data_IF_206118042704
#
_entry.id   IF_206118042704
#
_cell.length_a   1.000
_cell.length_b   1.000
_cell.length_c   1.000
_cell.angle_alpha   90.00
_cell.angle_beta   90.00
_cell.angle_gamma   90.00
#
_symmetry.space_group_name_H-M   'P 1'
#
loop_
_entity.id
_entity.type
_entity.pdbx_description
1 polymer ?
#
# COMPACT_ATOMS: atom_id res chain seq x y z
N UNK A 1 -36.30 -9.72 13.24
CA UNK A 1 -35.52 -8.73 12.83
C UNK A 1 -36.47 -7.57 13.03
N UNK A 2 -36.12 -6.18 14.25
CA UNK A 2 -36.94 -5.36 14.45
C UNK A 2 -37.24 -4.33 13.06
N UNK A 3 -38.41 -3.77 13.09
CA UNK A 3 -38.58 -2.46 11.91
C UNK A 3 -37.89 -1.42 13.08
N UNK A 4 -37.42 -1.63 13.66
CA UNK A 4 -36.39 -0.23 14.37
C UNK A 4 -34.92 0.18 14.05
N UNK A 5 -34.34 -1.31 13.62
CA UNK A 5 -32.97 -1.69 13.02
C UNK A 5 -33.12 -1.35 11.38
N UNK A 6 -34.50 -1.52 10.61
CA UNK A 6 -34.73 -0.94 9.28
C UNK A 6 -34.93 0.41 9.55
N UNK A 7 -35.59 1.40 10.30
CA UNK A 7 -35.54 2.74 10.13
C UNK A 7 -33.57 3.42 10.00
N UNK A 8 -33.33 2.60 11.32
CA UNK A 8 -32.16 3.88 11.44
C UNK A 8 -31.04 3.41 10.50
N UNK A 9 -31.29 2.53 9.51
CA UNK A 9 -30.67 1.85 8.33
C UNK A 9 -30.58 3.30 7.28
N UNK A 10 -31.71 3.81 7.03
CA UNK A 10 -32.55 4.00 6.04
C UNK A 10 -31.75 5.84 6.32
N UNK A 11 -31.95 5.90 7.95
CA UNK A 11 -32.18 7.31 8.11
C UNK A 11 -29.75 7.69 8.32
N UNK A 12 -29.58 6.81 8.38
CA UNK A 12 -27.92 6.55 8.01
C UNK A 12 -28.01 7.04 6.31
N UNK A 13 -28.37 6.11 5.91
CA UNK A 13 -28.06 6.25 3.86
C UNK A 13 -28.50 8.13 3.77
N UNK A 14 -29.80 8.68 4.45
CA UNK A 14 -30.10 9.92 3.42
C UNK A 14 -29.14 10.95 4.55
N UNK A 15 -28.36 10.85 5.33
CA UNK A 15 -27.54 11.79 5.55
C UNK A 15 -26.25 11.26 4.60
N UNK A 16 -25.78 10.31 3.93
CA UNK A 16 -24.86 10.17 3.43
C UNK A 16 -25.17 10.47 2.19
N UNK A 17 -25.90 10.89 1.96
CA UNK A 17 -26.15 11.41 0.41
C UNK A 17 -26.80 13.01 0.27
N UNK A 18 -26.74 13.40 1.49
CA UNK A 18 -27.14 14.72 1.81
C UNK A 18 -25.69 15.32 2.04
N UNK A 19 -24.60 14.75 3.14
CA UNK A 19 -23.45 15.30 3.22
C UNK A 19 -22.77 15.19 1.37
N UNK A 20 -22.76 14.21 0.97
CA UNK A 20 -22.10 14.08 -0.33
C UNK A 20 -22.71 15.10 -1.09
N UNK A 21 -24.00 15.33 -1.24
CA UNK A 21 -24.58 16.49 -2.08
C UNK A 21 -24.06 18.18 -2.14
N UNK A 22 -24.01 18.25 -0.44
CA UNK A 22 -23.56 19.39 -0.02
C UNK A 22 -22.26 19.46 -0.63
N UNK A 23 -21.80 18.69 0.02
CA UNK A 23 -19.84 18.88 -0.53
C UNK A 23 -19.88 19.13 -2.07
N UNK A 24 -20.66 18.47 -3.04
CA UNK A 24 -20.67 18.05 -4.00
C UNK A 24 -21.18 20.00 -5.10
N UNK A 25 -21.61 20.74 -4.11
CA UNK A 25 -22.35 21.98 -4.09
C UNK A 25 -20.97 22.60 -3.82
N UNK A 26 -20.59 22.53 -2.73
CA UNK A 26 -19.80 23.75 -1.93
C UNK A 26 -18.03 24.10 -2.93
N UNK A 27 -17.86 22.75 -3.07
CA UNK A 27 -16.68 22.22 -3.26
C UNK A 27 -16.61 22.10 -4.99
N UNK A 28 -15.60 22.88 -5.52
CA UNK A 28 -15.28 22.73 -6.96
C UNK A 28 -14.80 21.59 -7.39
N UNK A 29 -15.11 20.92 -8.82
CA UNK A 29 -14.94 19.46 -9.58
C UNK A 29 -14.04 19.11 -9.20
N UNK A 30 -12.90 19.77 -9.13
CA UNK A 30 -11.37 19.57 -8.55
C UNK A 30 -11.20 18.92 -7.74
N UNK A 31 -11.71 19.21 -6.42
CA UNK A 31 -11.63 18.22 -4.70
C UNK A 31 -12.23 17.20 -4.74
N UNK A 32 -13.72 17.10 -5.01
CA UNK A 32 -14.45 15.88 -5.32
C UNK A 32 -14.06 14.86 -5.92
N UNK A 33 -12.81 15.15 -7.31
CA UNK A 33 -12.32 14.61 -8.19
C UNK A 33 -10.95 14.10 -7.52
N UNK A 34 -10.80 14.70 -6.48
CA UNK A 34 -9.55 14.40 -5.48
C UNK A 34 -9.59 13.45 -4.39
N UNK A 35 -11.05 13.82 -4.08
CA UNK A 35 -11.47 12.80 -2.57
C UNK A 35 -11.96 11.23 -3.27
N UNK A 36 -12.39 11.27 -4.35
CA UNK A 36 -13.06 9.88 -5.32
C UNK A 36 -11.42 9.30 -5.58
N UNK A 37 -10.55 10.37 -5.88
CA UNK A 37 -9.37 9.49 -6.51
C UNK A 37 -8.53 8.92 -5.19
N UNK A 38 -8.63 9.78 -4.33
CA UNK A 38 -8.02 8.97 -2.81
C UNK A 38 -8.42 8.16 -1.95
N UNK A 39 -10.26 7.74 -2.13
CA UNK A 39 -10.81 6.61 -2.07
C UNK A 39 -10.34 5.72 -2.69
N UNK A 40 -10.31 5.91 -3.96
CA UNK A 40 -10.66 4.48 -4.70
C UNK A 40 -8.97 4.00 -5.35
N UNK A 41 -8.23 4.38 -4.76
CA UNK A 41 -6.92 3.65 -5.08
C UNK A 41 -6.61 2.33 -4.14
N UNK A 42 -6.78 1.23 -4.75
CA UNK A 42 -6.93 -0.36 -4.11
C UNK A 42 -4.83 -0.59 -4.30
N UNK A 43 -4.61 -1.23 -3.44
CA UNK A 43 -3.84 -1.82 -3.42
C UNK A 43 -3.62 -3.33 -2.95
N UNK A 44 -2.60 -4.29 -3.79
CA UNK A 44 -2.46 -5.69 -3.62
C UNK A 44 -1.33 -6.15 -3.38
N UNK A 45 -0.80 -6.98 -2.48
CA UNK A 45 0.43 -8.01 -2.89
C UNK A 45 0.44 -8.99 -3.56
N UNK A 46 1.10 -9.54 -4.81
CA UNK A 46 1.45 -10.40 -5.49
C UNK A 46 2.70 -10.84 -5.75
N UNK A 47 2.96 -12.13 -6.03
CA UNK A 47 4.17 -12.53 -6.40
C UNK A 47 4.33 -13.27 -5.04
N UNK A 48 4.13 -13.87 -3.55
CA UNK A 48 3.54 -14.31 -2.66
C UNK A 48 2.85 -15.43 -2.60
N UNK A 49 3.12 -16.63 -1.93
CA UNK A 49 1.94 -17.74 -1.29
C UNK A 49 1.54 -16.93 -0.10
N UNK A 50 2.18 -16.27 0.65
CA UNK A 50 1.95 -15.34 2.11
C UNK A 50 1.01 -14.33 1.51
N UNK A 51 0.04 -14.34 2.45
CA UNK A 51 -1.26 -12.94 2.29
C UNK A 51 -0.42 -10.83 2.77
N UNK A 52 0.74 -11.29 3.56
CA UNK A 52 1.40 -10.11 4.15
C UNK A 52 2.45 -9.85 3.44
N UNK A 53 3.33 -10.42 2.34
CA UNK A 53 4.19 -9.91 1.82
C UNK A 53 3.58 -10.02 0.17
N UNK A 54 4.88 -9.05 -0.53
CA UNK A 54 4.93 -10.04 -2.13
C UNK A 54 4.94 -8.83 -2.45
N UNK A 55 5.26 -8.23 -4.26
CA UNK A 55 5.15 -7.03 -4.99
C UNK A 55 3.91 -6.62 -4.54
N UNK A 56 4.18 -4.96 -4.68
CA UNK A 56 3.10 -3.38 -3.83
C UNK A 56 2.60 -3.81 -6.28
N UNK A 57 1.28 -3.83 -5.83
CA UNK A 57 0.38 -3.15 -7.41
C UNK A 57 -0.56 -2.61 -7.12
N UNK A 58 -0.67 -1.29 -7.78
CA UNK A 58 -1.98 -0.41 -7.56
C UNK A 58 -2.59 -0.29 -8.77
N UNK A 59 -3.74 -0.04 -8.37
CA UNK A 59 -4.99 -0.13 -9.49
C UNK A 59 -5.70 1.69 -9.28
N UNK A 60 -4.91 1.62 -10.68
CA UNK A 60 -4.94 3.61 -11.05
C UNK A 60 -5.55 3.35 -12.63
N UNK A 61 -6.37 4.49 -13.17
CA UNK A 61 -7.22 4.31 -14.14
C UNK A 61 -7.88 3.05 -14.81
N UNK A 62 -8.47 2.75 -13.92
CA UNK A 62 -8.99 0.97 -14.21
C UNK A 62 -8.29 -0.11 -14.93
N UNK A 63 -6.49 -0.08 -14.02
CA UNK A 63 -5.51 -1.05 -14.78
C UNK A 63 -5.13 -1.38 -13.13
N UNK A 64 -4.85 -2.35 -13.09
CA UNK A 64 -3.89 -3.00 -12.22
C UNK A 64 -2.34 -2.41 -12.60
N UNK A 65 -1.11 -2.02 -11.95
CA UNK A 65 0.25 -1.96 -12.43
C UNK A 65 1.13 -1.90 -10.79
N UNK A 66 2.04 -2.14 -11.41
CA UNK A 66 3.53 -2.11 -10.53
C UNK A 66 3.72 -0.89 -10.07
N UNK A 67 4.62 -0.52 -8.97
CA UNK A 67 5.78 0.45 -8.60
C UNK A 67 7.35 0.16 -8.54
N UNK A 68 8.00 1.24 -9.49
CA UNK A 68 9.37 1.11 -9.33
C UNK A 68 9.83 0.90 -7.93
N UNK A 69 11.32 0.27 -7.84
CA UNK A 69 11.57 0.32 -6.88
C UNK A 69 12.72 1.35 -6.37
N UNK A 70 12.91 2.31 -6.93
CA UNK A 70 13.90 3.21 -6.97
C UNK A 70 13.33 4.25 -6.61
N UNK A 71 14.57 4.52 -4.60
CA UNK A 71 13.83 4.71 -3.88
C UNK A 71 12.47 4.27 -2.93
N UNK A 72 12.42 3.30 -2.89
CA UNK A 72 11.91 2.85 -2.47
C UNK A 72 12.09 2.32 -0.87
N UNK A 73 11.66 2.34 0.29
CA UNK A 73 11.79 1.79 1.67
C UNK A 73 10.63 1.97 2.66
N UNK A 74 11.32 1.66 4.01
CA UNK A 74 10.63 1.28 4.71
C UNK A 74 9.49 2.24 5.21
N UNK A 75 9.66 3.65 4.65
CA UNK A 75 8.61 4.27 4.59
C UNK A 75 7.39 4.02 3.87
N UNK A 76 7.86 3.89 2.41
CA UNK A 76 6.63 3.81 1.38
C UNK A 76 6.50 2.60 2.08
N UNK A 77 7.24 1.16 2.14
CA UNK A 77 6.33 0.05 2.69
C UNK A 77 5.24 0.13 3.90
N UNK A 78 5.55 1.59 4.80
CA UNK A 78 4.64 1.35 6.15
C UNK A 78 3.12 1.97 5.65
N UNK A 79 3.44 3.02 4.73
CA UNK A 79 2.22 3.25 4.09
C UNK A 79 1.04 1.94 3.43
N UNK A 80 2.19 1.80 2.15
CA UNK A 80 1.50 0.26 1.91
C UNK A 80 0.94 -0.59 2.95
N UNK A 81 1.42 -1.26 3.49
CA UNK A 81 1.05 -2.50 4.74
C UNK A 81 -0.08 -1.45 5.51
N UNK A 82 0.14 -0.39 6.07
CA UNK A 82 -0.79 0.46 7.02
C UNK A 82 -2.11 0.48 5.76
N UNK A 83 -2.68 0.56 4.47
CA UNK A 83 -3.53 0.83 3.50
C UNK A 83 -4.13 -0.71 3.30
N UNK A 84 -3.22 -1.60 3.71
CA UNK A 84 -3.73 -3.19 3.40
C UNK A 84 -3.97 -3.69 4.63
N UNK A 85 -4.21 -2.63 5.85
CA UNK A 85 -4.51 -3.18 7.63
C UNK A 85 -3.63 -3.97 8.60
N UNK A 86 -2.37 -3.37 8.03
CA UNK A 86 -1.43 -4.34 8.61
C UNK A 86 -0.88 -3.29 9.68
N UNK A 87 -0.07 -3.26 10.77
CA UNK A 87 0.78 -2.69 11.71
C UNK A 87 1.48 -1.63 11.41
N UNK A 88 2.34 -2.42 10.44
CA UNK A 88 3.25 -1.72 9.20
C UNK A 88 4.50 -3.10 8.52
N UNK A 89 5.71 -1.55 8.09
CA UNK A 89 6.56 -2.64 7.37
C UNK A 89 7.24 -3.63 8.19
N UNK A 90 7.89 -4.49 7.75
CA UNK A 90 8.52 -5.34 8.31
C UNK A 90 10.39 -5.18 7.65
N UNK A 91 10.13 -5.21 6.14
CA UNK A 91 11.29 -5.42 5.66
C UNK A 91 10.54 -5.08 3.98
N UNK A 92 11.68 -4.42 3.22
CA UNK A 92 11.21 -4.40 2.21
C UNK A 92 11.89 -5.64 1.01
N UNK A 93 11.31 -5.77 -0.09
CA UNK A 93 11.81 -6.93 -0.74
C UNK A 93 11.54 -7.20 -2.17
N UNK A 94 12.13 -8.12 -3.26
CA UNK A 94 11.47 -8.61 -4.51
C UNK A 94 10.78 -9.47 -4.47
N UNK A 95 9.82 -9.41 -5.42
CA UNK A 95 8.41 -10.72 -5.25
C UNK A 95 9.12 -11.14 -6.73
N UNK A 96 9.73 -10.87 -7.43
CA UNK A 96 9.72 -11.49 -9.04
C UNK A 96 8.64 -9.90 -9.77
N UNK A 97 9.08 -10.12 -11.13
CA UNK A 97 8.32 -8.80 -11.91
C UNK A 97 7.27 -8.81 -12.26
N UNK A 98 6.41 -7.81 -12.44
CA UNK A 98 4.77 -7.68 -12.60
C UNK A 98 4.94 -8.55 -14.17
N UNK A 99 3.16 -8.66 -14.26
CA UNK A 99 2.86 -9.13 -15.99
C UNK A 99 3.78 -7.68 -16.63
N UNK A 100 4.48 -8.30 -18.12
CA UNK A 100 4.65 -7.36 -18.78
C UNK A 100 4.00 -6.50 -19.30
N UNK A 101 2.55 -7.09 -19.63
CA UNK A 101 1.26 -6.21 -19.84
C UNK A 101 1.03 -5.08 -18.92
N UNK A 102 1.39 -4.86 -17.49
CA UNK A 102 1.35 -4.10 -17.02
C UNK A 102 2.25 -3.02 -16.83
N UNK A 103 1.31 -1.51 -16.61
CA UNK A 103 1.92 -0.31 -16.43
C UNK A 103 2.52 -0.44 -14.96
N UNK A 104 4.20 0.44 -15.00
CA UNK A 104 4.38 0.94 -14.02
C UNK A 104 3.62 2.48 -13.75
N UNK A 105 2.99 2.01 -12.81
CA UNK A 105 2.47 3.03 -12.48
C UNK A 105 3.07 4.66 -11.27
N UNK A 106 4.03 4.01 -10.63
CA UNK A 106 4.56 5.17 -10.13
C UNK A 106 6.02 4.45 -9.73
N UNK A 107 6.87 6.10 -9.68
CA UNK A 107 8.21 5.44 -9.50
C UNK A 107 8.66 7.14 -8.67
N UNK A 108 9.90 6.56 -8.42
CA UNK A 108 10.17 7.80 -7.14
C UNK A 108 9.62 8.01 -5.92
N UNK A 109 8.77 6.86 -5.34
CA UNK A 109 8.20 7.25 -4.33
C UNK A 109 8.86 7.15 -2.86
N UNK A 110 8.46 8.60 -2.93
CA UNK A 110 8.62 9.49 -1.27
C UNK A 110 7.87 9.78 -0.25
N UNK A 111 7.67 8.84 0.58
CA UNK A 111 6.81 9.01 1.71
C UNK A 111 7.13 9.50 3.12
N UNK A 112 6.28 10.00 4.00
CA UNK A 112 7.04 10.57 5.44
C UNK A 112 6.52 9.25 6.53
N UNK A 113 5.74 8.44 5.58
CA UNK A 113 5.39 7.13 6.33
C UNK A 113 4.16 7.21 7.49
N UNK A 114 3.18 8.70 7.41
CA UNK A 114 1.94 8.82 7.82
C UNK A 114 0.95 8.99 7.15
N UNK A 115 1.38 8.76 5.76
CA UNK A 115 0.17 9.09 4.72
C UNK A 115 -1.09 8.06 4.93
N UNK A 116 -2.04 8.35 4.94
CA UNK A 116 -3.50 7.27 4.67
C UNK A 116 -3.55 6.38 3.09
N UNK A 117 -2.57 6.70 2.22
CA UNK A 117 -2.68 6.52 0.50
C UNK A 117 -1.27 6.71 0.10
N UNK A 118 -0.53 5.71 -0.62
CA UNK A 118 0.35 5.97 -1.14
C UNK A 118 0.26 6.67 -2.58
N UNK A 119 -0.75 7.27 -3.29
CA UNK A 119 -1.16 8.40 -3.69
C UNK A 119 -0.74 9.87 -3.22
N UNK A 120 -0.89 10.22 -1.71
CA UNK A 120 -0.40 10.96 -1.14
C UNK A 120 0.97 11.16 -1.29
N UNK A 121 1.66 10.25 -1.16
CA UNK A 121 3.44 10.20 -1.37
C UNK A 121 3.73 11.27 -2.79
N UNK A 122 4.61 11.61 -2.40
CA UNK A 122 5.57 12.49 -3.82
C UNK A 122 5.77 11.25 -4.73
N UNK A 123 5.50 11.14 -6.01
CA UNK A 123 6.20 11.24 -7.01
C UNK A 123 6.31 11.80 -7.93
N UNK A 124 6.63 10.91 -9.17
CA UNK A 124 7.33 11.57 -10.54
C UNK A 124 5.92 11.81 -11.21
N UNK A 125 4.46 11.38 -10.76
CA UNK A 125 3.40 11.28 -11.72
C UNK A 125 3.43 10.01 -11.93
N UNK A 126 1.73 9.86 -11.99
CA UNK A 126 1.55 8.33 -12.71
C UNK A 126 1.97 8.31 -14.50
N UNK A 127 2.17 6.39 -14.32
CA UNK A 127 3.06 6.28 -15.58
C UNK A 127 4.53 6.82 -16.07
N UNK A 128 4.45 7.89 -15.62
CA UNK A 128 6.24 8.44 -15.44
C UNK A 128 7.26 7.89 -14.77
N UNK A 129 7.84 7.25 -15.43
CA UNK A 129 8.61 6.30 -15.02
C UNK A 129 10.38 5.86 -15.95
N UNK A 130 11.15 5.59 -15.38
CA UNK A 130 12.41 5.41 -16.49
C UNK A 130 12.89 3.49 -15.91
N UNK A 131 12.08 2.95 -15.41
CA UNK A 131 12.12 1.66 -14.70
C UNK A 131 11.61 0.42 -15.64
N UNK A 132 12.00 -1.03 -15.61
CA UNK A 132 11.23 -2.41 -16.26
C UNK A 132 11.04 -3.32 -14.93
N UNK A 133 10.10 -4.33 -15.21
CA UNK A 133 9.62 -5.12 -14.38
C UNK A 133 10.64 -5.75 -13.38
N UNK A 134 11.64 -6.10 -13.50
CA UNK A 134 12.94 -6.35 -12.47
C UNK A 134 13.01 -5.39 -11.05
N UNK A 135 12.93 -4.35 -11.74
CA UNK A 135 12.93 -3.44 -10.49
C UNK A 135 11.67 -3.14 -9.71
N UNK A 136 10.48 -3.93 -9.69
CA UNK A 136 9.28 -3.65 -8.95
C UNK A 136 9.47 -3.86 -7.48
N UNK A 137 9.20 -3.02 -6.80
CA UNK A 137 9.11 -2.53 -5.69
C UNK A 137 7.91 -4.02 -4.45
N UNK A 138 8.43 -4.03 -3.71
CA UNK A 138 8.01 -5.61 -2.90
C UNK A 138 8.20 -5.17 -1.35
N UNK A 139 7.23 -5.42 -0.58
CA UNK A 139 7.00 -5.60 0.96
C UNK A 139 6.92 -6.94 1.21
N UNK A 140 7.20 -7.03 2.84
CA UNK A 140 6.77 -7.81 3.65
C UNK A 140 6.13 -7.12 5.19
N UNK A 141 4.95 -6.98 5.23
CA UNK A 141 4.18 -6.96 6.16
C UNK A 141 4.21 -7.39 7.29
N UNK A 142 3.91 -6.59 8.22
CA UNK A 142 4.20 -7.15 9.58
C UNK A 142 2.77 -7.81 10.31
N UNK A 143 2.76 -9.34 10.34
CA UNK A 143 1.79 -10.11 10.77
C UNK A 143 1.26 -10.32 11.98
N UNK A 144 1.05 -9.35 13.11
CA UNK A 144 0.95 -9.56 13.94
C UNK A 144 0.04 -10.91 14.76
N UNK A 145 -0.88 -11.57 13.88
CA UNK A 145 -1.15 -12.88 13.93
C UNK A 145 -0.54 -14.01 13.69
N UNK A 146 1.13 -13.96 13.29
CA UNK A 146 1.81 -15.05 13.57
C UNK A 146 2.71 -14.87 14.77
N UNK A 147 2.80 -15.85 15.86
CA UNK A 147 3.80 -15.43 17.05
C UNK A 147 5.07 -15.55 16.43
N UNK A 148 5.94 -14.81 16.93
CA UNK A 148 7.35 -14.40 16.24
C UNK A 148 7.89 -16.52 16.63
N UNK A 149 8.26 -17.27 15.55
CA UNK A 149 8.43 -18.60 16.10
C UNK A 149 9.99 -18.51 16.34
N UNK A 150 10.00 -18.68 17.07
CA UNK A 150 11.78 -18.76 17.87
C UNK A 150 13.03 -19.40 16.97
N UNK A 151 12.43 -19.88 15.87
CA UNK A 151 13.13 -20.29 14.98
C UNK A 151 14.03 -19.42 14.04
N UNK A 152 13.11 -18.13 13.78
CA UNK A 152 14.27 -16.85 12.94
C UNK A 152 14.70 -16.08 13.84
N UNK A 153 14.38 -16.14 15.52
CA UNK A 153 15.28 -14.94 16.07
C UNK A 153 16.61 -16.13 16.06
N UNK A 154 17.13 -17.11 16.11
CA UNK A 154 18.49 -17.62 16.65
C UNK A 154 19.35 -17.53 14.69
N UNK A 155 18.49 -17.51 13.91
CA UNK A 155 18.99 -17.19 12.66
C UNK A 155 19.65 -15.62 12.51
N UNK A 156 18.37 -14.85 12.54
CA UNK A 156 19.45 -13.53 13.11
C UNK A 156 20.22 -13.00 13.68
N UNK A 157 20.16 -14.10 15.00
CA UNK A 157 21.52 -13.46 16.02
C UNK A 157 22.51 -14.01 15.37
N UNK A 158 22.74 -15.38 14.93
CA UNK A 158 24.15 -16.15 14.31
C UNK A 158 24.45 -14.79 13.09
N UNK A 159 23.85 -14.55 12.07
CA UNK A 159 24.28 -13.59 11.15
C UNK A 159 24.95 -12.57 11.94
N UNK A 160 24.27 -11.81 12.88
CA UNK A 160 25.43 -10.98 13.21
C UNK A 160 26.75 -11.46 14.01
N UNK A 161 26.64 -12.22 14.58
CA UNK A 161 27.85 -12.79 15.22
C UNK A 161 29.11 -13.32 14.06
N UNK A 162 28.41 -13.33 12.90
CA UNK A 162 29.38 -14.17 11.81
C UNK A 162 30.36 -12.90 11.27
N UNK A 163 29.55 -11.84 11.17
CA UNK A 163 29.67 -10.41 10.37
C UNK A 163 30.85 -10.06 11.23
N UNK A 164 30.48 -9.66 13.00
CA UNK A 164 31.62 -9.04 14.08
C UNK A 164 32.69 -10.26 14.14
N UNK A 165 32.73 -11.49 13.44
CA UNK A 165 34.23 -12.31 13.81
C UNK A 165 35.07 -12.25 12.39
N UNK A 166 34.80 -11.64 11.66
CA UNK A 166 35.77 -11.52 10.51
C UNK A 166 36.49 -9.85 10.43
N UNK A 167 36.70 -9.20 11.32
CA UNK A 167 37.45 -7.53 11.42
C UNK A 167 38.16 -7.93 12.71
N UNK A 168 38.95 -9.20 12.88
CA UNK A 168 39.97 -9.26 13.24
C UNK A 168 41.75 -9.81 12.85
#
# INVERSE_FOLDING_TARGET
MSLHCKLVIVQYREYEYDLLDWIKRRFRKRLIRLIYFLADLKVRLSGSSFSHEGRVEVYYDHKWGTVCNDHWGIREADVVCKMLNFSGAFHVGYFGPGNESFPIWMDNVKCRGDEQSIAACRHRGWGNHDCFHDLDAGVVCRNDSIPPTEGKRKQFFNRKKQISSSSQ
#
